data_IF_135740052996
#
_entry.id   IF_135740052996
#
_cell.length_a   1.000
_cell.length_b   1.000
_cell.length_c   1.000
_cell.angle_alpha   90.00
_cell.angle_beta   90.00
_cell.angle_gamma   90.00
#
_symmetry.space_group_name_H-M   'P 1'
#
loop_
_entity.id
_entity.type
_entity.pdbx_description
1 polymer ?
#
# COMPACT_ATOMS: atom_id res chain seq x y z
N UNK A 1 -23.22 2.80 -42.42
CA UNK A 1 -24.69 1.52 -40.90
C UNK A 1 -23.05 1.91 -39.76
N UNK A 2 -23.10 3.04 -38.82
CA UNK A 2 -22.08 3.53 -38.34
C UNK A 2 -22.33 3.82 -36.65
N UNK A 3 -23.60 3.13 -36.38
CA UNK A 3 -23.90 3.53 -34.85
C UNK A 3 -24.33 3.02 -33.86
N UNK A 4 -24.15 1.54 -34.59
CA UNK A 4 -24.15 0.59 -32.93
C UNK A 4 -22.77 -0.41 -32.26
N UNK A 5 -21.64 0.03 -32.79
CA UNK A 5 -20.87 -0.65 -32.17
C UNK A 5 -19.95 0.41 -31.22
N UNK A 6 -20.24 1.50 -30.59
CA UNK A 6 -20.25 2.54 -29.86
C UNK A 6 -20.61 2.45 -28.40
N UNK A 7 -21.81 1.27 -28.06
CA UNK A 7 -22.42 1.25 -26.85
C UNK A 7 -22.49 -0.32 -26.18
N UNK A 8 -21.02 -0.12 -25.88
CA UNK A 8 -20.40 -1.33 -24.89
C UNK A 8 -19.02 -1.73 -24.36
N UNK A 9 -18.17 -0.47 -24.79
CA UNK A 9 -17.23 -0.28 -23.88
C UNK A 9 -16.75 0.57 -22.65
N UNK A 10 -17.74 1.01 -21.92
CA UNK A 10 -18.04 1.92 -21.24
C UNK A 10 -18.34 1.87 -19.52
N UNK A 11 -18.24 0.67 -19.33
CA UNK A 11 -18.44 0.36 -17.82
C UNK A 11 -17.97 -1.04 -17.38
N UNK A 12 -17.76 -1.52 -16.71
CA UNK A 12 -17.18 -2.50 -15.88
C UNK A 12 -15.58 -2.92 -16.64
N UNK A 13 -14.75 -2.80 -15.32
CA UNK A 13 -14.78 -2.94 -13.87
C UNK A 13 -13.64 -2.62 -13.05
N UNK A 14 -13.73 -1.31 -12.66
CA UNK A 14 -12.42 -0.79 -11.12
C UNK A 14 -12.07 -2.25 -10.83
N UNK A 15 -10.84 -2.31 -11.25
CA UNK A 15 -9.80 -3.35 -10.50
C UNK A 15 -9.72 -2.61 -9.32
N UNK A 16 -10.23 -3.42 -8.18
CA UNK A 16 -9.65 -2.91 -7.12
C UNK A 16 -8.91 -4.06 -6.84
N UNK A 17 -7.57 -3.57 -7.39
CA UNK A 17 -6.31 -3.80 -7.60
C UNK A 17 -6.05 -3.53 -5.64
N UNK A 18 -6.03 -4.84 -4.73
CA UNK A 18 -5.17 -4.71 -3.57
C UNK A 18 -3.57 -4.29 -4.14
N UNK A 19 -3.31 -3.06 -4.63
CA UNK A 19 -2.13 -2.40 -4.83
C UNK A 19 -1.68 -2.00 -3.46
N UNK A 20 0.00 -2.29 -3.32
CA UNK A 20 0.92 -2.05 -2.29
C UNK A 20 1.04 -0.42 -2.42
N UNK A 21 0.32 0.28 -1.51
CA UNK A 21 0.34 1.91 -1.38
C UNK A 21 1.45 1.96 -1.28
N UNK A 22 2.34 2.91 -2.65
CA UNK A 22 3.27 2.95 -2.49
C UNK A 22 3.65 4.75 -1.99
N UNK A 23 4.79 5.04 -0.44
CA UNK A 23 4.82 6.04 -0.66
C UNK A 23 4.81 7.22 -1.65
N UNK A 24 5.43 6.84 -2.36
CA UNK A 24 6.22 7.95 -3.52
C UNK A 24 4.82 8.15 -4.52
N UNK A 25 3.51 7.44 -4.78
CA UNK A 25 2.26 7.85 -5.08
C UNK A 25 1.27 8.06 -4.04
N UNK A 26 0.75 7.40 -2.73
CA UNK A 26 0.02 7.69 -2.15
C UNK A 26 -0.70 8.64 -2.11
N UNK A 27 -2.08 8.77 -1.62
CA UNK A 27 -2.29 10.00 -1.10
C UNK A 27 -2.59 10.29 0.50
N UNK A 28 -3.21 11.24 1.18
CA UNK A 28 -3.06 11.61 2.73
C UNK A 28 -4.30 10.15 2.65
N UNK A 29 -5.14 9.84 1.57
CA UNK A 29 -6.23 8.68 2.36
C UNK A 29 -5.67 7.43 2.62
N UNK A 30 -4.99 6.80 1.46
CA UNK A 30 -4.30 6.32 1.00
C UNK A 30 -3.07 5.56 2.33
N UNK A 31 -2.45 6.52 2.61
CA UNK A 31 -1.58 6.40 3.91
C UNK A 31 -2.14 6.16 5.14
N UNK A 32 -3.61 6.97 5.24
CA UNK A 32 -3.89 7.10 6.67
C UNK A 32 -4.87 5.93 7.10
N UNK A 33 -5.01 4.93 5.49
CA UNK A 33 -5.81 3.70 5.62
C UNK A 33 -4.91 2.62 6.06
N UNK A 34 -3.65 2.82 5.94
CA UNK A 34 -2.89 1.90 6.24
C UNK A 34 -2.75 1.45 8.06
N UNK A 35 -3.25 0.55 8.16
CA UNK A 35 -3.31 0.68 10.11
C UNK A 35 -1.84 1.14 10.52
N UNK A 36 -1.54 1.80 11.27
CA UNK A 36 -1.14 1.98 12.03
C UNK A 36 0.08 3.32 12.03
N UNK A 37 -0.30 4.18 10.60
CA UNK A 37 -0.01 5.38 9.99
C UNK A 37 -1.10 6.24 10.65
N UNK A 38 -1.02 7.04 11.38
CA UNK A 38 -1.49 8.16 11.35
C UNK A 38 -1.44 9.85 10.99
N UNK A 39 -2.26 10.67 11.29
CA UNK A 39 -2.52 11.84 10.69
C UNK A 39 -1.13 12.58 11.01
N UNK A 40 -0.36 12.18 11.85
CA UNK A 40 0.65 13.11 12.17
C UNK A 40 2.02 12.40 10.73
N UNK A 41 1.90 10.88 10.96
CA UNK A 41 2.82 10.57 10.02
C UNK A 41 2.56 10.54 8.86
N UNK A 42 1.25 10.40 8.08
CA UNK A 42 0.92 10.90 7.11
C UNK A 42 1.55 12.22 6.40
N UNK A 43 0.95 13.32 7.23
CA UNK A 43 1.37 14.60 7.10
C UNK A 43 2.94 14.57 6.52
N UNK A 44 3.45 13.80 8.03
CA UNK A 44 5.41 14.27 7.75
C UNK A 44 6.18 13.23 6.50
N UNK A 45 4.87 12.10 6.16
CA UNK A 45 5.87 11.34 5.11
C UNK A 45 5.42 12.56 3.74
N UNK A 46 3.99 13.44 3.45
CA UNK A 46 4.20 14.06 2.36
C UNK A 46 4.61 15.12 2.14
N UNK A 47 5.08 15.98 3.43
CA UNK A 47 5.91 16.72 3.77
C UNK A 47 7.54 16.32 3.40
N UNK A 48 7.79 15.15 4.26
CA UNK A 48 9.36 14.84 3.26
C UNK A 48 9.22 14.65 1.44
N UNK A 49 7.97 13.93 1.34
CA UNK A 49 7.83 13.61 -0.31
C UNK A 49 7.80 14.86 -1.19
N UNK A 50 7.56 15.77 -0.43
CA UNK A 50 7.33 17.32 -1.11
C UNK A 50 9.33 18.11 -1.75
N UNK A 51 10.22 17.38 -0.46
CA UNK A 51 11.68 17.75 -0.82
C UNK A 51 12.11 16.76 -2.00
N UNK A 52 11.73 15.31 -1.58
CA UNK A 52 12.59 14.26 -2.50
C UNK A 52 11.73 13.00 -2.48
N UNK A 53 11.81 12.06 -3.55
CA UNK A 53 10.82 10.82 -3.19
C UNK A 53 11.84 10.23 -2.43
N UNK A 54 11.40 9.36 -1.93
CA UNK A 54 11.76 8.40 -0.85
C UNK A 54 12.56 7.10 -1.77
N UNK A 55 13.70 7.09 -1.59
CA UNK A 55 14.83 6.05 -2.59
C UNK A 55 14.28 4.64 -2.08
N UNK A 56 14.85 4.10 -0.46
CA UNK A 56 14.34 2.97 0.31
C UNK A 56 13.62 3.22 1.53
N UNK A 57 13.46 2.25 2.21
CA UNK A 57 12.94 2.26 3.29
C UNK A 57 14.04 3.16 4.61
N UNK A 58 15.34 2.54 4.33
CA UNK A 58 16.00 3.41 5.55
C UNK A 58 16.42 4.96 5.27
N UNK A 59 16.11 5.28 3.54
CA UNK A 59 15.72 7.01 3.85
C UNK A 59 14.69 7.44 4.28
N UNK A 60 13.41 6.34 4.15
CA UNK A 60 11.78 6.96 4.88
C UNK A 60 11.79 6.85 6.27
N UNK A 61 12.82 5.87 6.93
CA UNK A 61 13.03 5.84 8.41
C UNK A 61 13.92 6.65 8.86
N UNK A 62 15.20 7.28 8.25
CA UNK A 62 15.74 7.82 8.78
C UNK A 62 15.09 10.01 8.47
N UNK A 63 14.15 9.89 7.52
CA UNK A 63 13.70 11.02 6.90
C UNK A 63 12.19 11.15 7.94
N UNK A 64 11.65 10.30 8.07
CA UNK A 64 10.04 10.29 8.87
C UNK A 64 10.26 9.79 10.41
N UNK A 65 10.55 10.95 11.27
CA UNK A 65 10.60 10.37 12.99
C UNK A 65 9.27 9.82 12.87
N UNK A 66 9.36 8.83 13.61
CA UNK A 66 8.01 7.79 14.29
C UNK A 66 8.14 6.35 14.05
N UNK A 67 8.71 6.54 12.40
CA UNK A 67 8.72 5.00 11.55
C UNK A 67 10.25 4.38 11.88
N UNK A 68 10.11 3.96 13.02
CA UNK A 68 11.63 2.90 12.81
C UNK A 68 11.53 1.59 12.74
N UNK A 69 12.36 0.91 12.14
CA UNK A 69 12.25 -0.78 11.54
C UNK A 69 11.59 -1.25 12.18
N UNK A 70 10.65 -1.91 12.74
CA UNK A 70 9.58 -2.64 13.63
C UNK A 70 8.68 -2.40 13.41
N UNK A 71 8.37 -0.69 12.79
CA UNK A 71 7.19 -0.22 12.43
C UNK A 71 7.37 -0.25 10.68
N UNK A 72 8.33 -0.16 10.34
CA UNK A 72 8.43 -0.11 9.07
C UNK A 72 7.89 -1.56 8.49
N UNK A 73 8.51 -2.68 9.03
CA UNK A 73 8.27 -4.01 8.71
C UNK A 73 6.50 -4.31 8.82
N UNK A 74 5.83 -3.85 10.29
CA UNK A 74 4.39 -3.79 10.21
C UNK A 74 3.60 -2.94 8.92
N UNK A 75 4.48 -1.40 8.63
CA UNK A 75 3.31 -0.79 7.37
C UNK A 75 3.72 -1.68 5.89
N UNK A 76 4.84 -1.91 5.96
CA UNK A 76 4.57 -3.30 4.32
C UNK A 76 3.85 -4.33 4.75
N UNK A 77 3.87 -4.66 5.85
CA UNK A 77 2.96 -6.32 6.05
C UNK A 77 1.88 -5.47 6.25
N UNK A 78 1.06 -4.36 6.19
CA UNK A 78 0.07 -4.35 5.95
C UNK A 78 -0.31 -3.54 4.66
N UNK A 79 0.79 -3.58 3.53
CA UNK A 79 0.87 -3.13 2.22
C UNK A 79 1.01 -1.70 1.64
N UNK A 80 1.83 -1.42 3.05
CA UNK A 80 2.93 -0.34 2.16
C UNK A 80 4.56 -0.30 1.66
N UNK A 81 4.39 0.31 0.89
CA UNK A 81 5.98 -0.04 -0.06
C UNK A 81 6.54 1.63 -0.51
N UNK A 82 8.02 1.16 -1.15
CA UNK A 82 8.64 2.28 -1.48
C UNK A 82 8.88 1.46 -2.38
N UNK A 83 8.49 2.21 -3.66
CA UNK A 83 9.22 2.44 -4.76
C UNK A 83 8.34 0.69 -5.47
N UNK A 84 7.32 0.45 -4.84
CA UNK A 84 6.76 -1.27 -5.20
C UNK A 84 7.82 -2.15 -4.20
N UNK A 85 9.02 -2.03 -3.42
CA UNK A 85 9.90 -2.62 -2.32
C UNK A 85 9.03 -2.74 -0.95
N UNK A 86 9.05 -4.18 -0.58
CA UNK A 86 8.66 -4.18 0.54
C UNK A 86 9.81 -4.23 1.43
N UNK A 87 9.38 -3.73 2.69
CA UNK A 87 10.50 -3.52 3.86
C UNK A 87 10.93 -4.94 4.52
N UNK A 88 11.77 -5.54 3.44
CA UNK A 88 12.72 -6.87 4.41
C UNK A 88 13.49 -6.47 5.22
N UNK A 89 13.30 -6.28 6.72
CA UNK A 89 14.15 -6.61 8.29
C UNK A 89 14.65 -8.47 7.96
N UNK A 90 15.52 -8.31 7.90
CA UNK A 90 16.45 -9.64 7.47
C UNK A 90 16.38 -10.79 8.92
N UNK A 91 15.67 -10.60 9.81
CA UNK A 91 14.86 -11.07 10.64
C UNK A 91 13.26 -11.71 10.74
N UNK A 92 12.73 -11.61 9.75
CA UNK A 92 10.85 -11.47 10.05
C UNK A 92 11.05 -12.74 8.89
N UNK A 93 10.76 -13.87 9.52
CA UNK A 93 10.02 -14.72 9.25
C UNK A 93 8.68 -14.18 8.29
N UNK A 94 8.34 -14.81 7.23
CA UNK A 94 7.38 -14.39 6.54
C UNK A 94 6.12 -14.55 7.53
N UNK A 95 5.80 -13.47 7.88
CA UNK A 95 3.89 -13.54 8.50
C UNK A 95 3.08 -13.94 7.04
N UNK A 96 3.38 -15.37 6.39
CA UNK A 96 1.67 -14.95 5.72
C UNK A 96 0.49 -15.07 6.07
N UNK A 97 0.46 -13.59 5.51
CA UNK A 97 -0.69 -13.31 5.49
C UNK A 97 -1.95 -13.84 4.52
N UNK A 98 -2.44 -15.35 4.86
CA UNK A 98 -3.61 -15.71 4.76
C UNK A 98 -4.46 -15.21 3.54
N UNK A 99 -4.02 -15.73 2.54
CA UNK A 99 -4.79 -16.02 1.42
C UNK A 99 -5.33 -17.41 1.56
N UNK A 100 -6.94 -16.90 1.57
CA UNK A 100 -7.94 -18.02 1.65
C UNK A 100 -9.00 -17.80 2.62
N UNK A 101 -10.12 -17.53 3.08
CA UNK A 101 -11.42 -17.41 3.63
C UNK A 101 -12.62 -16.84 3.07
N UNK A 102 -13.02 -17.26 1.88
CA UNK A 102 -14.48 -17.60 1.54
C UNK A 102 -14.54 -18.77 0.14
N UNK A 103 -14.43 -19.63 0.73
CA UNK A 103 -14.93 -21.12 -0.36
C UNK A 103 -15.05 -22.31 0.24
N UNK A 104 -16.01 -22.55 1.19
CA UNK A 104 -16.72 -23.93 1.13
C UNK A 104 -17.74 -23.90 1.71
N UNK A 105 -19.27 -23.68 0.95
CA UNK A 105 -19.41 -25.02 1.09
C UNK A 105 -20.23 -26.11 2.16
N UNK A 106 -21.35 -25.99 2.69
CA UNK A 106 -22.26 -26.84 3.39
C UNK A 106 -22.04 -28.16 3.01
N UNK A 107 -21.90 -29.56 3.54
CA UNK A 107 -22.37 -30.21 3.56
C UNK A 107 -23.44 -30.96 4.54
N UNK A 108 -24.66 -31.27 4.67
CA UNK A 108 -24.82 -32.39 4.95
C UNK A 108 -26.37 -33.19 3.86
#
# INVERSE_FOLDING_TARGET
MFKKVFASLLALLTAASFAAVDINKATVADLDSIKGIGPSTSAKMLDQRKTAPFKDWADLIQRVPGIGDKRAAKLSAQGLTVNGDAFKHSDAKPVESKTTARKTAVPK
#
